data_IF_913455124459
#
_entry.id   IF_913455124459
#
_cell.length_a   1.000
_cell.length_b   1.000
_cell.length_c   1.000
_cell.angle_alpha   90.00
_cell.angle_beta   90.00
_cell.angle_gamma   90.00
#
_symmetry.space_group_name_H-M   'P 1'
#
loop_
_entity.id
_entity.type
_entity.pdbx_description
1 polymer ?
#
# COMPACT_ATOMS: atom_id res chain seq x y z
N UNK A 1 -36.77 34.32 -21.87
CA UNK A 1 -36.05 32.99 -22.12
C UNK A 1 -35.64 32.86 -20.83
N UNK A 2 -36.84 32.16 -20.01
CA UNK A 2 -36.55 31.65 -18.27
C UNK A 2 -36.03 30.53 -18.43
N UNK A 3 -35.09 30.02 -18.15
CA UNK A 3 -34.71 28.68 -17.71
C UNK A 3 -34.56 28.39 -16.17
N UNK A 4 -35.46 27.92 -15.68
CA UNK A 4 -35.79 27.15 -14.47
C UNK A 4 -34.49 25.93 -14.37
N UNK A 5 -33.76 26.31 -13.58
CA UNK A 5 -32.50 25.02 -13.36
C UNK A 5 -33.40 24.15 -12.08
N UNK A 6 -33.71 22.95 -12.13
CA UNK A 6 -34.56 21.89 -11.25
C UNK A 6 -33.11 21.25 -10.65
N UNK A 7 -33.29 21.98 -9.36
CA UNK A 7 -32.51 21.40 -8.22
C UNK A 7 -32.84 19.81 -8.37
N UNK A 8 -31.17 19.43 -8.15
CA UNK A 8 -32.02 18.00 -7.36
C UNK A 8 -31.02 17.92 -6.37
N UNK A 9 -31.87 17.62 -4.99
CA UNK A 9 -31.49 17.07 -3.88
C UNK A 9 -30.50 16.16 -3.55
N UNK A 10 -29.35 16.12 -3.26
CA UNK A 10 -28.02 15.31 -3.10
C UNK A 10 -29.13 14.89 -1.48
N UNK A 11 -29.88 13.62 -1.24
CA UNK A 11 -29.71 13.10 -0.28
C UNK A 11 -28.82 12.43 0.74
N UNK A 12 -28.51 12.79 1.77
CA UNK A 12 -27.29 12.34 2.73
C UNK A 12 -27.49 10.61 2.55
N UNK A 13 -26.34 9.72 2.58
CA UNK A 13 -26.74 8.47 2.89
C UNK A 13 -26.93 8.24 4.48
N UNK A 14 -27.73 8.32 5.36
CA UNK A 14 -27.82 7.82 6.86
C UNK A 14 -26.62 6.83 7.15
N UNK A 15 -26.05 7.33 8.29
CA UNK A 15 -25.50 6.12 8.88
C UNK A 15 -25.55 5.10 9.18
N UNK A 16 -25.08 3.98 8.54
CA UNK A 16 -24.65 2.63 8.69
C UNK A 16 -23.90 2.30 10.01
N UNK A 17 -24.94 1.69 11.05
CA UNK A 17 -24.41 1.41 12.38
C UNK A 17 -23.07 0.17 12.03
N UNK A 18 -22.43 0.43 12.47
CA UNK A 18 -21.44 0.02 13.24
C UNK A 18 -21.71 -1.05 14.15
N UNK A 19 -21.63 -2.41 13.88
CA UNK A 19 -22.14 -3.61 14.29
C UNK A 19 -20.61 -4.04 15.09
N UNK A 20 -20.38 -4.42 16.17
CA UNK A 20 -19.27 -4.46 17.20
C UNK A 20 -18.51 -5.71 16.12
N UNK A 21 -17.48 -4.99 15.81
CA UNK A 21 -16.51 -5.79 15.15
C UNK A 21 -15.81 -7.21 16.27
N UNK A 22 -16.70 -8.37 16.49
CA UNK A 22 -15.68 -9.88 17.30
C UNK A 22 -14.12 -8.78 16.73
N UNK A 23 -13.59 -9.35 18.22
CA UNK A 23 -11.98 -9.43 17.83
C UNK A 23 -11.99 -11.04 17.26
N UNK A 24 -11.51 -10.61 16.16
CA UNK A 24 -10.75 -11.50 15.31
C UNK A 24 -9.54 -12.40 16.77
N UNK A 25 -9.97 -13.98 16.62
CA UNK A 25 -9.50 -14.81 17.39
C UNK A 25 -8.18 -14.25 17.19
N UNK A 26 -6.52 -14.42 18.08
CA UNK A 26 -5.38 -14.31 17.81
C UNK A 26 -5.08 -15.68 17.18
N UNK A 27 -5.01 -15.26 15.27
CA UNK A 27 -4.14 -16.53 14.97
C UNK A 27 -2.73 -16.85 15.17
N UNK A 28 -2.86 -17.78 16.06
CA UNK A 28 -1.79 -18.50 15.99
C UNK A 28 -1.00 -19.02 14.76
N UNK A 29 -0.39 -18.33 13.92
CA UNK A 29 0.98 -18.90 13.40
C UNK A 29 1.31 -19.49 13.87
N UNK A 30 1.21 -21.08 14.28
CA UNK A 30 1.92 -22.12 14.55
C UNK A 30 3.72 -21.92 13.40
N UNK A 31 4.53 -22.05 13.99
CA UNK A 31 5.55 -22.26 13.17
C UNK A 31 6.04 -22.86 11.91
N UNK A 32 6.17 -22.36 10.60
CA UNK A 32 6.21 -22.98 9.49
C UNK A 32 7.88 -24.38 10.53
N UNK A 33 7.11 -25.40 10.21
CA UNK A 33 8.00 -26.77 9.74
C UNK A 33 9.64 -26.51 9.41
N UNK A 34 10.12 -26.26 10.33
CA UNK A 34 11.64 -25.80 9.67
C UNK A 34 11.92 -27.36 8.46
N UNK A 35 12.25 -26.49 7.13
CA UNK A 35 12.48 -27.89 6.03
C UNK A 35 13.65 -28.17 6.32
N UNK A 36 13.70 -29.23 5.72
CA UNK A 36 15.14 -29.96 6.06
C UNK A 36 16.00 -28.79 5.43
N UNK A 37 17.26 -28.26 5.92
CA UNK A 37 17.88 -27.75 6.14
C UNK A 37 19.32 -28.66 5.39
N UNK A 38 19.78 -29.07 4.10
CA UNK A 38 20.41 -29.55 4.01
C UNK A 38 22.21 -28.47 3.71
N UNK A 39 22.81 -29.13 4.54
CA UNK A 39 24.25 -28.56 4.59
C UNK A 39 24.62 -28.60 3.24
N UNK A 40 25.77 -27.52 3.06
CA UNK A 40 26.89 -27.40 1.86
C UNK A 40 27.41 -28.80 1.62
N UNK A 41 27.56 -29.19 2.62
CA UNK A 41 28.92 -30.44 2.88
C UNK A 41 28.01 -31.82 2.13
N UNK A 42 26.46 -31.94 2.37
CA UNK A 42 25.60 -32.66 1.36
C UNK A 42 25.24 -32.43 0.39
N UNK A 43 25.74 -31.27 -0.05
CA UNK A 43 25.62 -30.99 -1.77
C UNK A 43 27.22 -31.47 -2.43
N UNK A 44 27.93 -30.79 -1.41
CA UNK A 44 29.22 -31.51 -2.20
C UNK A 44 29.33 -32.79 -2.10
N UNK A 45 29.12 -34.19 -1.40
CA UNK A 45 29.08 -35.30 -1.32
C UNK A 45 28.52 -35.84 -2.29
N UNK A 46 27.14 -35.43 -2.56
CA UNK A 46 26.61 -35.79 -3.91
C UNK A 46 27.32 -35.45 -5.20
N UNK A 47 27.63 -34.39 -4.83
CA UNK A 47 28.50 -33.98 -6.48
C UNK A 47 29.83 -35.34 -6.50
N UNK A 48 30.88 -35.48 -5.57
CA UNK A 48 31.75 -36.57 -5.24
C UNK A 48 31.14 -37.86 -5.47
N UNK A 49 30.01 -38.27 -5.47
CA UNK A 49 29.67 -39.47 -5.59
C UNK A 49 29.38 -39.71 -7.54
N UNK A 50 29.24 -38.85 -7.83
CA UNK A 50 28.88 -38.88 -9.54
C UNK A 50 29.59 -39.33 -10.03
N UNK A 51 31.13 -38.74 -9.70
CA UNK A 51 32.79 -38.94 -10.66
C UNK A 51 32.98 -40.36 -10.94
N UNK A 52 32.98 -41.34 -9.99
CA UNK A 52 33.22 -42.57 -9.57
C UNK A 52 32.07 -43.50 -11.05
N UNK A 53 32.92 -42.81 -12.22
CA UNK A 53 32.99 -43.87 -13.42
C UNK A 53 33.60 -44.84 -13.71
N UNK A 54 32.91 -45.88 -13.62
CA UNK A 54 33.45 -47.57 -14.35
C UNK A 54 34.19 -47.11 -14.83
N UNK A 55 35.46 -47.33 -14.94
CA UNK A 55 37.01 -47.57 -15.56
C UNK A 55 36.82 -49.00 -16.18
N UNK A 56 36.22 -48.73 -17.45
CA UNK A 56 36.47 -50.72 -18.00
C UNK A 56 37.23 -51.31 -17.75
N UNK A 57 37.17 -52.57 -17.28
CA UNK A 57 37.70 -53.70 -17.33
C UNK A 57 37.73 -54.76 -18.29
N UNK A 58 37.27 -54.10 -19.71
CA UNK A 58 37.40 -55.51 -20.44
C UNK A 58 38.61 -56.08 -20.41
N UNK A 59 38.39 -56.84 -20.01
CA UNK A 59 39.16 -58.62 -20.11
C UNK A 59 39.00 -59.11 -21.38
N UNK A 60 39.30 -58.90 -22.84
CA UNK A 60 39.30 -59.86 -24.18
C UNK A 60 40.39 -60.59 -23.44
N UNK A 61 40.27 -61.89 -23.27
CA UNK A 61 40.42 -63.12 -23.27
C UNK A 61 40.34 -63.82 -24.62
N UNK A 62 40.99 -63.75 -25.54
CA UNK A 62 41.62 -64.39 -26.75
C UNK A 62 41.86 -66.15 -26.75
N UNK A 63 40.38 -66.76 -26.47
CA UNK A 63 40.48 -68.25 -26.06
C UNK A 63 40.67 -68.89 -27.69
N UNK A 64 41.44 -68.47 -28.38
CA UNK A 64 41.17 -69.69 -29.89
C UNK A 64 42.71 -70.44 -29.89
N UNK A 65 43.23 -71.45 -28.60
CA UNK A 65 44.12 -72.23 -28.83
C UNK A 65 43.72 -73.79 -29.75
N UNK A 66 44.05 -73.62 -30.93
CA UNK A 66 44.37 -74.52 -32.18
C UNK A 66 45.50 -75.38 -31.98
N UNK A 67 45.28 -76.62 -31.48
CA UNK A 67 45.65 -77.95 -30.98
C UNK A 67 45.76 -78.82 -32.30
N UNK A 68 46.76 -78.98 -33.32
CA UNK A 68 46.97 -80.02 -34.20
C UNK A 68 47.20 -80.93 -33.99
N UNK A 69 46.26 -82.59 -33.54
CA UNK A 69 47.43 -83.26 -33.16
C UNK A 69 47.16 -84.45 -34.45
N UNK A 70 48.64 -85.04 -34.99
CA UNK A 70 47.89 -86.44 -35.96
C UNK A 70 48.00 -87.61 -35.01
N UNK A 71 46.83 -88.47 -35.85
CA UNK A 71 46.34 -89.75 -34.56
C UNK A 71 45.66 -90.91 -35.20
N UNK A 72 45.94 -91.25 -36.45
CA UNK A 72 46.25 -92.31 -37.32
C UNK A 72 45.54 -93.99 -36.36
N UNK A 73 43.99 -94.46 -36.55
CA UNK A 73 43.67 -95.48 -36.03
C UNK A 73 42.50 -96.08 -37.16
N UNK A 74 42.38 -96.61 -38.45
CA UNK A 74 42.12 -97.16 -39.03
C UNK A 74 41.16 -98.40 -38.23
N UNK A 75 40.14 -98.89 -37.63
CA UNK A 75 39.78 -100.06 -37.34
C UNK A 75 38.26 -99.90 -37.89
N UNK A 76 37.32 -101.17 -38.49
CA UNK A 76 36.40 -101.12 -39.36
C UNK A 76 34.89 -101.33 -38.36
N UNK A 77 33.80 -99.94 -37.98
CA UNK A 77 32.42 -100.16 -37.27
C UNK A 77 31.59 -99.81 -38.16
N UNK A 78 31.39 -100.37 -39.04
CA UNK A 78 30.04 -100.10 -39.73
C UNK A 78 28.78 -100.91 -38.95
N UNK A 79 28.69 -100.14 -38.15
CA UNK A 79 26.74 -100.78 -38.08
C UNK A 79 26.55 -99.57 -37.08
N UNK A 80 26.86 -98.36 -36.12
CA UNK A 80 26.27 -97.60 -35.10
C UNK A 80 26.23 -96.26 -35.45
N UNK A 81 25.93 -96.23 -36.92
CA UNK A 81 25.98 -94.64 -37.51
C UNK A 81 24.72 -94.07 -37.29
N UNK A 82 23.69 -94.71 -37.49
CA UNK A 82 22.02 -94.24 -37.94
C UNK A 82 21.40 -93.53 -36.08
N UNK A 83 22.15 -93.93 -35.14
CA UNK A 83 21.56 -93.50 -34.01
C UNK A 83 22.07 -92.63 -34.10
N UNK A 84 23.19 -92.01 -34.31
CA UNK A 84 23.90 -90.30 -33.42
C UNK A 84 23.55 -89.67 -34.67
N UNK A 85 23.02 -89.58 -36.33
CA UNK A 85 22.56 -88.72 -36.95
C UNK A 85 21.42 -88.32 -36.51
N UNK A 86 20.33 -89.36 -35.74
CA UNK A 86 19.14 -89.61 -35.31
C UNK A 86 19.10 -87.72 -34.21
N UNK A 87 20.43 -88.41 -32.79
CA UNK A 87 20.39 -87.42 -32.08
C UNK A 87 20.72 -86.07 -32.22
N UNK A 88 21.79 -86.29 -33.33
CA UNK A 88 22.03 -84.65 -34.07
C UNK A 88 20.84 -84.04 -34.32
N UNK A 89 19.81 -84.49 -34.88
CA UNK A 89 18.67 -83.86 -35.53
C UNK A 89 17.74 -83.29 -34.70
N UNK A 90 17.85 -84.30 -33.07
CA UNK A 90 16.96 -83.96 -32.75
C UNK A 90 17.31 -82.19 -31.69
N UNK A 91 18.30 -82.45 -31.67
CA UNK A 91 19.57 -81.87 -30.91
C UNK A 91 19.16 -80.31 -31.69
N UNK A 92 19.52 -80.67 -33.03
CA UNK A 92 19.30 -79.07 -33.73
C UNK A 92 18.38 -78.46 -34.24
N UNK A 93 17.50 -79.51 -34.04
CA UNK A 93 15.41 -78.87 -34.20
C UNK A 93 15.11 -78.14 -32.38
N UNK A 94 16.29 -78.69 -31.43
CA UNK A 94 16.11 -78.48 -29.98
C UNK A 94 16.08 -77.09 -30.11
N UNK A 95 17.83 -76.82 -30.68
CA UNK A 95 18.39 -75.45 -30.45
C UNK A 95 17.66 -74.46 -31.80
N UNK A 96 17.43 -74.98 -33.18
CA UNK A 96 16.62 -74.20 -33.51
C UNK A 96 15.11 -73.66 -32.84
N UNK A 97 14.37 -73.90 -32.27
CA UNK A 97 13.02 -73.69 -31.61
C UNK A 97 13.46 -72.60 -30.36
N UNK A 98 14.64 -73.34 -30.00
CA UNK A 98 14.64 -71.96 -28.91
C UNK A 98 15.54 -70.92 -29.36
N UNK A 99 16.20 -70.80 -30.59
CA UNK A 99 16.57 -69.78 -31.33
C UNK A 99 15.82 -68.93 -31.82
N UNK A 100 14.63 -69.32 -31.92
CA UNK A 100 12.85 -68.88 -32.64
C UNK A 100 12.78 -68.12 -31.49
N UNK A 101 12.76 -68.62 -30.12
CA UNK A 101 11.93 -67.98 -28.60
C UNK A 101 12.70 -66.77 -28.49
N UNK A 102 13.99 -67.42 -29.09
CA UNK A 102 15.17 -65.78 -28.39
C UNK A 102 14.81 -64.68 -29.25
N UNK A 103 14.68 -64.33 -30.40
CA UNK A 103 14.74 -64.02 -31.33
C UNK A 103 13.24 -62.95 -30.95
N UNK A 104 12.16 -63.69 -30.76
CA UNK A 104 11.05 -62.81 -30.41
C UNK A 104 10.75 -61.84 -28.58
N UNK A 105 11.66 -62.93 -28.04
CA UNK A 105 11.98 -61.65 -26.98
C UNK A 105 12.84 -60.76 -27.26
N UNK A 106 13.93 -60.97 -27.80
CA UNK A 106 14.52 -59.40 -28.80
C UNK A 106 13.34 -58.60 -29.32
N UNK A 107 12.97 -59.10 -30.15
CA UNK A 107 11.73 -57.98 -30.53
C UNK A 107 11.06 -57.38 -29.57
N UNK A 108 10.58 -58.17 -28.26
CA UNK A 108 9.56 -57.26 -27.34
C UNK A 108 10.25 -56.59 -26.52
N UNK A 109 11.84 -57.38 -26.24
CA UNK A 109 12.50 -55.91 -25.76
C UNK A 109 13.17 -54.81 -26.08
N UNK A 110 13.13 -54.78 -28.06
CA UNK A 110 13.06 -53.87 -28.46
C UNK A 110 12.39 -52.29 -28.90
N UNK A 111 11.16 -53.17 -28.73
CA UNK A 111 9.96 -52.26 -28.59
C UNK A 111 9.85 -51.76 -27.30
N UNK A 112 10.05 -52.61 -26.03
CA UNK A 112 9.90 -51.85 -24.98
C UNK A 112 11.10 -50.87 -24.47
N UNK A 113 12.19 -51.15 -25.08
CA UNK A 113 12.94 -49.82 -25.33
C UNK A 113 12.81 -48.68 -26.02
N UNK A 114 11.93 -49.00 -27.28
CA UNK A 114 11.30 -47.75 -28.14
C UNK A 114 10.49 -46.92 -27.28
N UNK A 115 9.53 -47.89 -26.44
CA UNK A 115 8.84 -47.48 -26.04
C UNK A 115 9.25 -46.29 -24.69
N UNK A 116 10.26 -46.68 -24.09
CA UNK A 116 11.34 -46.42 -23.17
C UNK A 116 11.52 -45.40 -23.32
N UNK A 117 12.10 -44.74 -24.37
CA UNK A 117 12.66 -43.64 -24.74
C UNK A 117 11.69 -42.81 -25.37
N UNK A 118 10.58 -43.11 -25.50
CA UNK A 118 9.63 -42.09 -26.27
C UNK A 118 9.17 -41.67 -24.61
N UNK A 119 8.71 -42.07 -23.87
CA UNK A 119 8.47 -42.13 -22.47
C UNK A 119 9.50 -40.73 -21.67
N UNK A 120 10.62 -41.46 -22.03
CA UNK A 120 11.33 -40.60 -21.34
C UNK A 120 12.08 -39.20 -22.32
N UNK A 121 11.33 -38.88 -23.61
CA UNK A 121 11.61 -37.91 -24.23
C UNK A 121 10.43 -36.79 -24.07
N UNK A 122 8.87 -37.33 -23.84
CA UNK A 122 7.47 -37.06 -23.51
C UNK A 122 8.04 -36.21 -21.83
N UNK A 123 8.53 -36.80 -21.18
CA UNK A 123 9.02 -36.49 -19.50
C UNK A 123 9.73 -35.34 -19.87
N UNK A 124 10.84 -35.35 -20.62
CA UNK A 124 11.76 -34.34 -20.62
C UNK A 124 10.99 -33.20 -20.87
N UNK A 125 10.23 -32.77 -22.00
CA UNK A 125 9.33 -32.18 -22.84
C UNK A 125 8.92 -31.60 -21.51
N UNK A 126 8.16 -31.88 -20.62
CA UNK A 126 7.19 -31.67 -19.90
C UNK A 126 8.07 -30.94 -18.98
N UNK A 127 9.29 -31.08 -18.66
CA UNK A 127 10.50 -30.52 -17.45
C UNK A 127 10.46 -29.60 -18.19
N UNK A 128 10.96 -29.36 -19.40
CA UNK A 128 11.35 -28.15 -19.82
C UNK A 128 10.10 -26.92 -20.07
N UNK A 129 8.91 -27.34 -19.85
CA UNK A 129 7.67 -26.64 -20.25
C UNK A 129 7.20 -25.93 -18.44
N UNK A 130 7.80 -26.84 -17.93
CA UNK A 130 7.60 -26.53 -16.12
C UNK A 130 8.61 -25.64 -15.54
N UNK A 131 9.69 -25.78 -16.14
CA UNK A 131 10.84 -24.99 -16.04
C UNK A 131 10.96 -23.27 -16.62
N UNK A 132 10.06 -23.49 -17.72
CA UNK A 132 9.65 -21.92 -18.25
C UNK A 132 8.54 -21.14 -17.83
N UNK A 133 7.42 -22.08 -17.15
CA UNK A 133 6.38 -21.34 -16.70
C UNK A 133 7.10 -20.94 -14.88
N UNK A 134 7.92 -22.31 -14.57
CA UNK A 134 8.49 -21.55 -13.14
C UNK A 134 9.44 -20.43 -13.58
N UNK A 135 10.11 -20.06 -14.53
CA UNK A 135 10.60 -18.76 -14.47
C UNK A 135 9.97 -17.75 -15.20
N UNK A 136 8.58 -17.48 -15.90
CA UNK A 136 7.83 -16.75 -15.47
C UNK A 136 6.73 -16.33 -14.28
N UNK A 137 6.77 -17.13 -13.65
CA UNK A 137 6.63 -16.63 -12.30
C UNK A 137 7.00 -15.96 -11.55
N UNK A 138 8.34 -16.56 -10.89
CA UNK A 138 10.15 -15.50 -10.55
C UNK A 138 9.62 -14.28 -11.04
N UNK A 139 10.13 -14.10 -12.02
CA UNK A 139 9.66 -12.56 -12.81
C UNK A 139 8.45 -11.84 -12.62
N UNK A 140 7.08 -12.35 -12.30
CA UNK A 140 6.05 -11.69 -11.60
C UNK A 140 6.19 -11.65 -10.44
N UNK A 141 6.41 -12.05 -9.73
CA UNK A 141 7.20 -12.42 -8.49
C UNK A 141 7.61 -10.91 -7.70
N UNK A 142 8.94 -10.78 -8.93
CA UNK A 142 9.79 -9.92 -8.55
C UNK A 142 9.14 -8.26 -9.20
N UNK A 143 8.27 -8.85 -10.34
CA UNK A 143 7.44 -7.31 -10.47
C UNK A 143 6.68 -6.79 -9.47
N UNK A 144 5.75 -8.12 -8.59
CA UNK A 144 5.10 -7.12 -7.98
C UNK A 144 5.45 -6.95 -6.45
N UNK A 145 6.68 -7.50 -5.99
CA UNK A 145 7.90 -6.74 -4.97
C UNK A 145 7.96 -5.09 -5.54
N UNK A 146 8.39 -5.41 -6.39
CA UNK A 146 8.50 -3.65 -6.82
C UNK A 146 7.44 -2.80 -7.11
N UNK A 147 6.36 -3.25 -7.48
CA UNK A 147 5.30 -2.61 -7.34
C UNK A 147 4.77 -2.35 -5.81
N UNK A 148 5.00 -3.46 -4.88
CA UNK A 148 4.73 -3.08 -3.41
C UNK A 148 5.55 -2.33 -2.70
N UNK A 149 6.59 -2.32 -3.17
CA UNK A 149 7.64 -1.10 -2.58
C UNK A 149 7.47 0.45 -2.84
N UNK A 150 6.91 0.44 -4.60
CA UNK A 150 6.45 1.57 -4.94
C UNK A 150 5.72 2.35 -4.54
N UNK A 151 4.66 1.16 -4.15
CA UNK A 151 3.42 1.85 -3.11
C UNK A 151 3.49 2.74 -1.70
N UNK A 152 4.39 1.50 -0.84
CA UNK A 152 5.21 1.63 -0.09
C UNK A 152 5.62 3.11 0.32
N UNK A 153 6.47 3.58 -0.59
CA UNK A 153 6.93 4.66 -0.75
C UNK A 153 6.28 6.23 -0.76
N UNK A 154 5.09 6.01 -1.94
CA UNK A 154 4.13 6.31 -2.18
C UNK A 154 3.16 6.87 -0.81
N UNK A 155 3.03 5.99 -0.25
CA UNK A 155 1.90 6.50 1.15
C UNK A 155 3.27 7.08 2.56
N UNK A 156 4.44 6.39 2.17
CA UNK A 156 5.08 7.79 3.47
C UNK A 156 5.25 8.95 2.69
N UNK A 157 5.47 9.41 1.94
CA UNK A 157 5.37 10.63 0.64
C UNK A 157 4.11 11.07 1.30
N UNK A 158 2.88 10.59 1.24
CA UNK A 158 1.62 11.21 1.37
C UNK A 158 1.26 11.43 2.72
N UNK A 159 1.67 10.78 3.91
CA UNK A 159 2.11 10.79 5.20
C UNK A 159 2.45 11.93 5.35
N UNK A 160 3.86 12.37 4.64
CA UNK A 160 4.64 13.54 4.98
C UNK A 160 4.17 14.84 4.72
N UNK A 161 4.20 14.97 3.25
CA UNK A 161 2.86 16.01 3.12
C UNK A 161 1.37 16.42 3.65
N UNK A 162 1.03 15.02 4.49
CA UNK A 162 -0.70 15.86 4.96
C UNK A 162 -0.15 16.38 6.13
N UNK A 163 1.27 15.62 7.08
CA UNK A 163 1.93 16.41 8.06
C UNK A 163 2.27 17.97 8.35
N UNK A 164 3.17 18.50 6.83
CA UNK A 164 3.07 19.42 6.43
C UNK A 164 1.55 20.51 6.03
N UNK A 165 1.04 19.45 5.34
CA UNK A 165 -0.29 21.03 5.34
C UNK A 165 -1.03 21.09 6.32
N UNK A 166 -1.23 20.24 6.94
CA UNK A 166 -1.97 20.20 8.33
C UNK A 166 -0.97 21.34 9.31
N UNK A 167 0.34 21.22 9.46
CA UNK A 167 1.10 22.44 9.88
C UNK A 167 1.18 23.65 9.75
N UNK A 168 0.84 23.90 8.35
CA UNK A 168 0.29 25.20 7.11
C UNK A 168 -1.34 25.50 7.93
N UNK A 169 -2.08 24.80 8.39
CA UNK A 169 -3.37 25.12 8.53
C UNK A 169 -3.34 25.25 9.65
N UNK A 170 -2.47 24.93 10.93
CA UNK A 170 -2.35 25.49 12.21
C UNK A 170 -2.11 27.30 12.37
N UNK A 171 -0.53 26.97 11.53
CA UNK A 171 -0.27 28.20 11.17
C UNK A 171 -1.07 29.51 10.76
N UNK A 172 -2.06 29.36 9.73
CA UNK A 172 -3.14 29.59 8.78
C UNK A 172 -3.92 30.24 10.09
N UNK A 173 -4.67 29.53 10.84
CA UNK A 173 -5.38 29.70 11.84
C UNK A 173 -5.04 30.59 12.67
N UNK A 174 -3.86 30.44 13.37
CA UNK A 174 -3.62 30.89 14.26
C UNK A 174 -3.34 32.22 13.63
N UNK A 175 -2.86 33.09 13.05
CA UNK A 175 -3.00 34.23 12.16
C UNK A 175 -3.89 34.70 12.09
N UNK A 176 -4.89 34.22 11.52
CA UNK A 176 -6.45 34.51 11.41
C UNK A 176 -7.21 34.78 12.89
N UNK A 177 -6.87 33.91 13.91
CA UNK A 177 -7.21 34.37 15.72
C UNK A 177 -6.55 35.19 15.93
N UNK A 178 -5.27 35.81 15.16
CA UNK A 178 -4.46 37.22 15.91
C UNK A 178 -5.00 38.07 15.29
N UNK A 179 -5.07 38.41 13.92
CA UNK A 179 -5.86 39.15 13.16
C UNK A 179 -7.37 39.49 14.09
N UNK A 180 -8.14 39.00 14.47
CA UNK A 180 -9.55 38.75 14.54
C UNK A 180 -9.47 39.23 15.99
N UNK A 181 -8.32 39.08 16.74
CA UNK A 181 -8.26 39.90 18.21
C UNK A 181 -7.78 41.11 18.25
N UNK A 182 -7.12 41.80 17.18
CA UNK A 182 -6.50 42.98 16.57
C UNK A 182 -8.16 43.70 16.08
N UNK A 183 -8.41 43.34 15.37
CA UNK A 183 -9.86 43.94 14.92
C UNK A 183 -10.97 44.22 15.79
N UNK A 184 -11.22 42.90 16.52
CA UNK A 184 -11.94 43.45 17.96
C UNK A 184 -11.54 44.73 18.94
N UNK A 185 -9.97 44.75 19.29
CA UNK A 185 -9.50 45.62 20.02
C UNK A 185 -9.45 46.85 19.59
N UNK A 186 -9.61 47.42 18.40
CA UNK A 186 -10.02 48.25 17.04
C UNK A 186 -10.84 48.89 17.28
N UNK A 187 -12.05 47.76 17.16
CA UNK A 187 -13.69 48.28 17.31
C UNK A 187 -14.03 48.81 18.96
N UNK A 188 -13.56 48.57 19.62
CA UNK A 188 -13.28 48.52 20.92
C UNK A 188 -12.79 50.23 21.03
N UNK A 189 -11.93 50.59 20.70
CA UNK A 189 -11.65 51.80 21.00
C UNK A 189 -12.13 52.82 19.72
N UNK A 190 -12.76 52.23 18.85
CA UNK A 190 -13.64 52.99 17.94
C UNK A 190 -14.67 53.61 18.50
N UNK A 191 -15.72 52.52 19.49
CA UNK A 191 -16.97 52.83 20.44
C UNK A 191 -16.51 53.46 21.37
N UNK A 192 -15.41 53.46 22.17
CA UNK A 192 -15.01 54.65 23.21
C UNK A 192 -14.76 55.87 22.54
N UNK A 193 -14.09 56.27 21.41
CA UNK A 193 -14.34 57.56 21.10
C UNK A 193 -15.09 58.18 20.25
N UNK A 194 -16.52 57.08 20.00
CA UNK A 194 -17.73 57.79 19.64
C UNK A 194 -18.29 58.05 21.17
N UNK A 195 -18.13 57.64 21.88
CA UNK A 195 -18.98 57.62 23.05
C UNK A 195 -17.92 58.65 23.59
N UNK A 196 -17.05 58.96 23.73
CA UNK A 196 -16.48 60.32 24.09
C UNK A 196 -17.11 61.58 23.06
N UNK A 197 -17.20 61.07 22.12
CA UNK A 197 -17.64 62.32 21.29
C UNK A 197 -18.89 62.70 21.43
N UNK A 198 -20.00 62.04 22.00
CA UNK A 198 -21.53 62.18 21.78
C UNK A 198 -21.55 62.70 23.20
N UNK A 199 -20.23 62.40 24.26
CA UNK A 199 -20.57 63.31 25.67
C UNK A 199 -20.15 64.46 25.67
N UNK A 200 -19.31 65.09 24.92
CA UNK A 200 -18.94 66.61 24.22
C UNK A 200 -19.48 67.09 23.93
N UNK A 201 -20.37 66.49 22.65
CA UNK A 201 -21.35 66.92 22.10
C UNK A 201 -22.55 67.51 23.00
N UNK A 202 -23.35 66.62 24.19
CA UNK A 202 -23.88 66.93 25.11
C UNK A 202 -23.81 67.99 25.71
N UNK A 203 -22.27 67.82 26.20
CA UNK A 203 -21.76 68.77 26.70
C UNK A 203 -22.20 70.53 26.47
N UNK A 204 -21.61 70.38 24.47
CA UNK A 204 -21.01 71.99 24.22
C UNK A 204 -22.44 72.38 23.91
N UNK A 205 -23.90 71.35 24.13
CA UNK A 205 -25.26 71.67 24.08
C UNK A 205 -25.73 72.54 24.99
N UNK A 206 -25.08 71.92 26.03
CA UNK A 206 -25.59 72.15 27.43
C UNK A 206 -25.11 73.21 27.98
N UNK A 207 -24.23 73.80 27.65
CA UNK A 207 -23.17 75.09 28.40
C UNK A 207 -23.76 76.29 27.94
N UNK A 208 -24.08 76.60 26.77
CA UNK A 208 -24.89 77.62 26.15
C UNK A 208 -26.22 77.79 26.66
N UNK A 209 -27.02 77.07 26.59
CA UNK A 209 -28.17 76.87 27.36
C UNK A 209 -27.98 77.49 29.35
N UNK A 210 -27.25 77.23 29.46
CA UNK A 210 -26.83 77.12 31.18
C UNK A 210 -26.15 78.65 30.94
N UNK A 211 -25.46 79.37 30.19
CA UNK A 211 -24.74 80.26 30.31
C UNK A 211 -26.20 81.26 29.56
N UNK A 212 -26.97 81.20 28.73
CA UNK A 212 -28.67 81.81 28.58
C UNK A 212 -28.91 82.38 29.77
N UNK A 213 -29.49 81.08 30.55
CA UNK A 213 -29.78 81.38 32.32
C UNK A 213 -29.83 82.11 33.08
N UNK A 214 -27.70 82.12 33.06
CA UNK A 214 -27.12 82.92 34.02
C UNK A 214 -27.37 84.29 33.17
N UNK A 215 -27.46 84.63 32.30
CA UNK A 215 -27.26 85.96 31.44
C UNK A 215 -28.69 86.57 32.02
N UNK A 216 -30.07 85.95 31.65
CA UNK A 216 -31.10 85.93 31.62
C UNK A 216 -31.40 86.63 32.96
N UNK A 217 -31.02 85.77 34.34
CA UNK A 217 -31.00 85.40 35.74
C UNK A 217 -30.12 87.21 36.00
N UNK A 218 -29.20 87.63 35.29
CA UNK A 218 -28.57 88.68 36.03
C UNK A 218 -29.36 89.88 35.18
N UNK A 219 -29.90 89.75 34.07
CA UNK A 219 -30.90 90.54 33.54
C UNK A 219 -31.71 91.22 34.16
N UNK A 220 -32.37 90.21 34.81
CA UNK A 220 -33.50 90.29 35.72
C UNK A 220 -33.16 90.93 36.59
N UNK A 221 -32.39 91.16 37.35
CA UNK A 221 -31.97 92.15 38.37
C UNK A 221 -31.55 92.90 38.55
N UNK A 222 -30.84 93.22 37.47
CA UNK A 222 -30.47 94.85 37.26
C UNK A 222 -31.91 95.55 36.74
N UNK A 223 -33.08 94.81 35.76
CA UNK A 223 -33.92 95.37 35.93
C UNK A 223 -35.06 95.62 36.83
N UNK A 224 -35.02 94.82 37.92
CA UNK A 224 -35.55 95.25 38.73
C UNK A 224 -35.09 96.51 40.17
N UNK A 225 -33.67 96.10 39.77
CA UNK A 225 -32.89 97.27 40.48
C UNK A 225 -33.28 98.69 39.88
N UNK A 226 -33.52 98.57 38.79
CA UNK A 226 -33.70 100.47 38.10
C UNK A 226 -35.49 100.45 38.00
N UNK A 227 -36.15 99.63 37.93
CA UNK A 227 -37.44 99.73 38.54
C UNK A 227 -37.83 100.33 40.02
N UNK A 228 -36.88 99.87 40.94
CA UNK A 228 -36.68 99.88 41.91
C UNK A 228 -36.44 101.58 42.29
N UNK A 229 -35.19 102.21 41.62
CA UNK A 229 -34.34 103.06 41.84
C UNK A 229 -35.92 104.01 41.08
N UNK A 230 -36.27 103.73 40.46
CA UNK A 230 -37.56 104.26 39.62
C UNK A 230 -38.90 104.62 40.29
N UNK A 231 -39.37 104.06 40.80
CA UNK A 231 -40.12 104.39 42.23
C UNK A 231 -39.61 104.86 43.16
N UNK A 232 -38.77 104.54 43.69
CA UNK A 232 -37.63 105.79 44.36
C UNK A 232 -37.70 106.89 44.07
N UNK A 233 -37.33 107.44 42.96
CA UNK A 233 -37.11 108.94 42.24
C UNK A 233 -38.73 109.45 41.88
N UNK A 234 -39.43 108.52 42.24
CA UNK A 234 -41.10 109.11 41.70
C UNK A 234 -41.58 109.78 43.40
N UNK A 235 -41.07 108.93 44.03
CA UNK A 235 -41.27 109.12 45.37
C UNK A 235 -41.13 110.03 46.45
N UNK A 236 -39.43 110.40 45.33
CA UNK A 236 -38.95 111.94 45.97
C UNK A 236 -39.54 113.04 45.18
N UNK A 237 -40.05 113.09 44.02
CA UNK A 237 -40.54 113.89 43.28
C UNK A 237 -41.71 114.45 43.67
N UNK A 238 -42.95 113.44 44.43
CA UNK A 238 -44.28 113.60 45.05
C UNK A 238 -43.92 114.38 46.06
N UNK A 239 -43.15 113.90 47.46
CA UNK A 239 -42.66 114.95 48.43
C UNK A 239 -42.30 115.96 48.44
N UNK A 240 -41.65 116.06 47.53
CA UNK A 240 -40.96 117.82 46.50
C UNK A 240 -42.19 118.44 46.66
N UNK A 241 -43.06 117.72 45.55
CA UNK A 241 -44.18 118.40 45.52
C UNK A 241 -45.05 118.50 46.67
N UNK A 242 -45.88 117.98 47.05
CA UNK A 242 -46.18 118.48 48.47
C UNK A 242 -45.64 119.23 49.35
N UNK A 243 -44.44 119.61 49.25
CA UNK A 243 -43.54 120.34 50.44
C UNK A 243 -43.63 121.79 49.84
N UNK A 244 -44.10 122.27 48.53
CA UNK A 244 -44.04 123.22 47.94
C UNK A 244 -46.07 123.98 47.79
N UNK A 245 -46.45 123.59 48.88
CA UNK A 245 -47.79 124.24 48.80
C UNK A 245 -47.60 124.30 50.38
#
# INVERSE_FOLDING_TARGET
MVGMVVGASLEVPRDAKNAPSDPLGAIEIGGSPMLPSFSEEMIQEARALKTLSIEGVHGREDLFRLEEGPGRGLEPLQRSTSSSESALHREAFSRSRAELSREEEIKDLQAELAKAHQDQSDLIEQLQQKIEVIGQLRDKVDMMKAETLGWKESMDRFAAEKETALSQLSSVESLLRGMKEKSSAQEGKIAELEARLAYELEKAKSEPEKAKAEADAIVAVYRADAEAAQVQARKAAETTKTRAY
#
